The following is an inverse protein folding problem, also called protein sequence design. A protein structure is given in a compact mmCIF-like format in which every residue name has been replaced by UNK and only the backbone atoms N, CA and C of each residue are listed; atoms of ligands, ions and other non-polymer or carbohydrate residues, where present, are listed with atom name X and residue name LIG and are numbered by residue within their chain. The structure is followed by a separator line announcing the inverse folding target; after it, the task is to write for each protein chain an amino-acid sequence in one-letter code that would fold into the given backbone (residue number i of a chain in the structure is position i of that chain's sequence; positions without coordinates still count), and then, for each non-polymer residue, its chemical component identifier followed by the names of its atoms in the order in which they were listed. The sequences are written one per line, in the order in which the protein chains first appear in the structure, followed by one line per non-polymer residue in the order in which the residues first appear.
data_IF_301606809498
#
_entry.id   IF_301606809498
#
_cell.length_a   1.000
_cell.length_b   1.000
_cell.length_c   1.000
_cell.angle_alpha   90.00
_cell.angle_beta   90.00
_cell.angle_gamma   90.00
#
_symmetry.space_group_name_H-M   'P 1'
#
loop_
_entity.id
_entity.type
_entity.pdbx_description
1 polymer ?
#
# COMPACT_ATOMS: atom_id res chain seq x y z
N UNK A 1 1.73 18.87 8.14
CA UNK A 1 2.26 17.52 7.79
C UNK A 1 0.62 16.56 7.61
N UNK A 2 0.82 16.44 6.64
CA UNK A 2 -0.81 15.11 6.11
C UNK A 2 -0.78 14.72 7.96
N UNK A 3 -1.88 14.48 8.16
CA UNK A 3 -2.34 13.53 8.98
C UNK A 3 -2.44 12.06 8.23
N UNK A 4 -1.61 11.34 8.36
CA UNK A 4 -1.70 10.22 7.33
C UNK A 4 -1.36 8.87 8.68
N UNK A 5 -2.29 7.83 9.02
CA UNK A 5 -1.34 6.83 9.77
C UNK A 5 -1.62 5.40 8.66
N UNK A 6 -0.01 5.06 8.68
CA UNK A 6 0.42 4.57 7.36
C UNK A 6 -0.35 3.08 7.89
N UNK A 7 -0.98 2.70 7.11
CA UNK A 7 -2.04 0.99 7.65
C UNK A 7 -0.73 0.36 6.68
N UNK A 8 -0.04 -0.25 6.85
CA UNK A 8 0.87 -1.54 6.40
C UNK A 8 -0.15 -2.90 6.05
N UNK A 9 -0.60 -3.10 4.84
CA UNK A 9 -1.07 -4.42 4.62
C UNK A 9 -0.03 -5.51 4.39
N UNK A 10 0.40 -6.71 4.74
CA UNK A 10 1.61 -7.73 4.37
C UNK A 10 0.83 -8.84 3.93
N UNK A 11 1.07 -9.17 2.76
CA UNK A 11 0.82 -10.16 2.21
C UNK A 11 1.89 -11.36 2.88
N UNK A 12 2.89 -11.13 2.75
CA UNK A 12 3.97 -12.56 3.24
C UNK A 12 4.84 -11.17 4.50
N UNK A 13 5.14 -12.38 5.51
CA UNK A 13 6.26 -11.42 6.12
C UNK A 13 5.81 -10.79 7.73
N UNK A 14 7.08 -10.61 8.57
CA UNK A 14 6.81 -10.25 9.47
C UNK A 14 7.58 -8.69 9.40
N UNK A 15 6.60 -7.40 9.64
CA UNK A 15 7.95 -6.01 9.77
C UNK A 15 8.84 -6.52 10.97
N UNK A 16 10.20 -6.13 10.61
CA UNK A 16 11.13 -5.77 11.27
C UNK A 16 10.34 -4.87 12.89
N UNK A 17 9.89 -5.86 13.72
CA UNK A 17 9.72 -4.94 15.34
C UNK A 17 10.32 -3.58 15.69
N UNK A 18 11.64 -4.14 15.55
CA UNK A 18 12.25 -2.76 15.85
C UNK A 18 12.45 -1.48 15.37
N UNK A 19 11.96 -1.49 13.88
CA UNK A 19 11.68 -0.36 12.74
C UNK A 19 9.82 -0.10 13.63
N UNK A 20 9.17 -0.85 13.96
CA UNK A 20 7.38 -0.24 14.10
C UNK A 20 8.07 0.42 15.55
N UNK A 21 8.69 -0.19 16.60
CA UNK A 21 8.83 0.43 17.52
C UNK A 21 9.46 1.83 17.55
N UNK A 22 10.86 2.14 17.14
CA UNK A 22 11.62 3.40 16.68
C UNK A 22 10.14 4.31 16.06
N UNK A 23 9.80 3.79 15.04
CA UNK A 23 8.33 4.75 14.55
C UNK A 23 7.80 5.29 15.20
N UNK A 24 6.65 4.20 16.14
CA UNK A 24 5.94 4.63 16.63
C UNK A 24 6.50 5.22 17.96
N UNK A 25 7.82 5.68 18.14
CA UNK A 25 8.36 6.47 19.29
C UNK A 25 8.62 8.14 18.98
N UNK A 26 8.94 7.93 16.93
CA UNK A 26 8.73 8.97 16.70
C UNK A 26 7.42 9.76 16.34
N UNK A 27 6.51 9.26 16.99
CA UNK A 27 4.79 9.76 16.38
C UNK A 27 4.06 9.24 15.25
N UNK A 28 5.15 8.49 14.26
CA UNK A 28 3.85 7.70 13.58
C UNK A 28 2.44 7.05 13.87
N UNK A 29 1.94 6.93 13.52
CA UNK A 29 0.70 5.90 13.83
C UNK A 29 0.81 4.99 12.32
N UNK A 30 1.03 3.57 13.31
CA UNK A 30 0.80 2.62 12.25
C UNK A 30 0.15 1.67 12.43
N UNK A 31 -0.92 1.19 11.96
CA UNK A 31 -1.84 -0.31 11.59
C UNK A 31 -1.56 -1.09 10.66
N UNK A 32 -1.28 -2.59 11.31
CA UNK A 32 -0.63 -3.43 10.62
C UNK A 32 -1.78 -4.58 10.61
N UNK A 33 -2.52 -4.99 9.18
CA UNK A 33 -3.29 -5.89 8.61
C UNK A 33 -2.66 -6.96 8.76
N UNK A 34 -2.59 -8.28 9.05
CA UNK A 34 -2.21 -9.47 8.70
C UNK A 34 -3.22 -10.04 8.44
N UNK A 35 -3.63 -10.25 7.14
CA UNK A 35 -4.92 -11.35 6.58
C UNK A 35 -4.38 -12.60 6.94
N UNK A 36 -5.05 -13.41 7.76
CA UNK A 36 -5.11 -14.44 8.79
C UNK A 36 -4.83 -15.88 7.90
N UNK A 37 -3.41 -15.86 7.94
CA UNK A 37 -3.16 -17.34 6.86
C UNK A 37 -4.07 -18.60 7.04
N UNK A 38 -4.51 -18.53 7.87
CA UNK A 38 -5.17 -19.89 8.62
C UNK A 38 -6.73 -20.23 7.85
N UNK A 39 -7.27 -19.18 7.66
CA UNK A 39 -8.34 -19.15 6.54
C UNK A 39 -8.39 -19.60 5.22
N UNK A 40 -6.87 -19.68 4.59
CA UNK A 40 -6.46 -20.59 3.05
C UNK A 40 -6.32 -21.97 3.21
N UNK A 41 -6.35 -22.47 4.20
CA UNK A 41 -5.40 -23.64 4.18
C UNK A 41 -6.53 -24.90 3.90
N UNK A 42 -8.18 -24.49 3.50
CA UNK A 42 -9.41 -25.43 3.24
C UNK A 42 -9.49 -25.39 2.29
N UNK A 43 -7.87 -25.53 0.94
CA UNK A 43 -8.29 -25.98 -0.59
C UNK A 43 -9.05 -25.30 -1.43
N UNK A 44 -9.64 -24.38 -1.43
CA UNK A 44 -10.13 -22.98 -2.13
C UNK A 44 -9.02 -22.39 -2.53
N UNK A 45 -9.00 -22.43 -4.17
CA UNK A 45 -8.28 -21.86 -4.43
C UNK A 45 -8.80 -20.44 -4.19
N UNK A 46 -7.31 -19.47 -4.07
CA UNK A 46 -6.93 -18.13 -3.46
C UNK A 46 -7.68 -17.26 -4.27
N UNK A 47 -8.18 -17.16 -5.39
CA UNK A 47 -8.34 -15.93 -6.48
C UNK A 47 -9.26 -14.73 -5.93
N UNK A 48 -8.17 -14.03 -5.78
CA UNK A 48 -8.69 -12.61 -5.41
C UNK A 48 -8.28 -12.05 -4.09
N UNK A 49 -7.35 -13.23 -3.14
CA UNK A 49 -7.04 -13.06 -1.85
C UNK A 49 -6.67 -11.46 -1.47
N UNK A 50 -5.21 -11.00 -2.46
CA UNK A 50 -4.87 -10.19 -2.79
C UNK A 50 -5.83 -9.05 -2.34
N UNK A 51 -6.98 -9.18 -3.16
CA UNK A 51 -7.55 -7.84 -3.58
C UNK A 51 -8.80 -7.54 -1.92
N UNK A 52 -9.05 -8.92 -1.56
CA UNK A 52 -9.93 -8.90 -0.47
C UNK A 52 -9.06 -8.49 0.59
N UNK A 53 -8.11 -8.44 0.66
CA UNK A 53 -7.23 -8.97 1.79
C UNK A 53 -7.07 -7.37 1.81
N UNK A 54 -6.97 -6.56 0.88
CA UNK A 54 -6.54 -5.29 1.11
C UNK A 54 -7.78 -4.55 1.17
N UNK A 55 -8.83 -4.22 0.55
CA UNK A 55 -10.23 -3.85 0.66
C UNK A 55 -10.63 -4.16 2.01
N UNK A 56 -10.14 -5.62 2.88
CA UNK A 56 -10.67 -5.50 4.26
C UNK A 56 -9.53 -4.47 5.05
N UNK A 57 -8.39 -4.26 4.90
CA UNK A 57 -7.15 -3.83 5.51
C UNK A 57 -7.77 -1.98 5.21
N UNK A 58 -7.85 -1.80 4.00
CA UNK A 58 -8.70 -0.17 3.52
C UNK A 58 -9.58 0.01 4.61
N UNK A 59 -10.69 -0.99 5.11
CA UNK A 59 -11.67 -0.15 5.59
C UNK A 59 -11.43 -0.47 7.41
N UNK A 60 -10.27 -1.36 7.48
CA UNK A 60 -10.09 -0.93 9.01
C UNK A 60 -9.05 -0.12 9.71
N UNK A 61 -8.21 0.55 8.29
CA UNK A 61 -7.40 1.59 8.70
C UNK A 61 -8.22 2.76 9.00
N UNK A 62 -7.89 3.65 9.76
CA UNK A 62 -8.30 5.27 10.24
C UNK A 62 -7.75 6.29 9.41
N UNK A 63 -6.51 6.52 9.03
CA UNK A 63 -5.55 6.66 8.15
C UNK A 63 -5.99 7.63 6.85
N UNK A 64 -5.35 8.61 6.47
CA UNK A 64 -5.90 9.26 5.31
C UNK A 64 -5.36 8.67 4.03
N UNK A 65 -4.18 7.67 3.84
CA UNK A 65 -3.49 7.35 3.24
C UNK A 65 -3.34 5.82 3.86
N UNK A 66 -3.65 4.70 2.69
CA UNK A 66 -3.29 3.07 3.17
C UNK A 66 -1.92 2.70 2.01
N UNK A 67 -1.08 1.95 2.33
CA UNK A 67 0.24 1.68 2.03
C UNK A 67 0.42 0.18 2.25
N UNK A 68 0.38 -0.19 0.74
CA UNK A 68 0.32 -1.47 0.52
C UNK A 68 1.73 -2.13 -0.07
N UNK A 69 2.44 -2.61 0.85
CA UNK A 69 3.95 -3.08 0.61
C UNK A 69 3.71 -4.85 -0.18
N UNK A 70 4.79 -4.85 -1.11
CA UNK A 70 4.55 -5.96 -2.18
C UNK A 70 5.71 -7.22 -0.62
N UNK A 71 5.70 -8.36 -1.14
CA UNK A 71 6.46 -9.56 -0.51
C UNK A 71 7.81 -8.97 -0.94
N UNK A 72 8.65 -9.43 0.41
CA UNK A 72 9.94 -9.10 0.75
C UNK A 72 10.47 -7.43 0.73
N UNK A 73 9.21 -6.76 0.66
CA UNK A 73 9.48 -4.51 1.41
C UNK A 73 10.04 -4.95 2.76
N UNK A 74 11.15 -4.80 3.03
CA UNK A 74 11.87 -4.28 4.08
C UNK A 74 11.94 -2.65 4.46
N UNK A 75 11.28 -2.39 4.72
CA UNK A 75 11.10 -0.54 4.71
C UNK A 75 11.78 -0.26 6.15
N UNK A 76 12.81 0.81 6.04
CA UNK A 76 13.58 0.93 6.87
C UNK A 76 13.45 2.40 7.24
N UNK A 77 14.12 3.19 8.30
CA UNK A 77 14.32 4.80 8.40
C UNK A 77 13.95 5.18 7.28
N UNK A 78 14.79 5.50 6.42
CA UNK A 78 14.82 5.88 5.51
C UNK A 78 13.73 6.10 4.14
N UNK A 79 13.08 4.80 3.53
CA UNK A 79 12.00 4.30 3.36
C UNK A 79 10.79 5.44 4.10
N UNK A 80 10.40 5.70 5.17
CA UNK A 80 9.42 6.39 6.11
C UNK A 80 9.87 8.07 5.64
N UNK A 81 10.94 8.56 5.83
CA UNK A 81 11.04 10.39 5.29
C UNK A 81 11.22 10.02 4.24
N UNK A 82 11.19 9.36 2.94
CA UNK A 82 10.72 9.44 1.88
C UNK A 82 9.21 9.33 1.44
N UNK A 83 8.54 8.13 2.20
CA UNK A 83 7.10 8.52 2.19
C UNK A 83 6.81 9.40 2.54
N UNK A 84 7.32 9.51 3.29
CA UNK A 84 6.44 11.03 3.90
C UNK A 84 6.48 12.82 2.96
N UNK A 85 7.38 12.61 2.08
CA UNK A 85 8.07 13.84 1.54
C UNK A 85 6.87 13.05 -0.04
N UNK A 86 7.33 11.71 -0.46
CA UNK A 86 6.47 11.67 -1.29
C UNK A 86 4.41 11.96 -1.59
N UNK A 87 4.41 11.83 0.01
CA UNK A 87 3.21 12.05 0.41
C UNK A 87 2.37 13.22 0.15
N UNK A 88 3.43 14.20 0.96
CA UNK A 88 3.18 15.65 1.06
C UNK A 88 3.17 16.15 -0.65
N UNK A 89 4.09 15.38 -1.28
CA UNK A 89 4.21 15.60 -2.99
C UNK A 89 2.75 15.48 -3.33
N UNK A 90 1.70 14.69 -3.22
CA UNK A 90 1.24 13.49 -3.80
C UNK A 90 0.01 14.42 -3.52
N UNK A 91 -0.07 15.23 -2.47
CA UNK A 91 -1.11 15.84 -1.65
C UNK A 91 -1.04 17.41 -2.44
N UNK A 92 0.07 18.21 -2.34
CA UNK A 92 0.29 19.25 -3.29
C UNK A 92 0.22 19.39 -4.31
N UNK A 93 0.22 18.42 -5.58
CA UNK A 93 -0.19 18.19 -6.75
C UNK A 93 -1.84 17.70 -7.07
N UNK A 94 -2.70 17.20 -5.57
CA UNK A 94 -3.93 16.46 -5.80
C UNK A 94 -3.88 14.99 -6.19
N UNK A 95 -2.33 14.35 -6.40
CA UNK A 95 -2.83 12.95 -6.82
C UNK A 95 -3.28 12.27 -5.59
N UNK A 96 -3.68 10.92 -5.96
CA UNK A 96 -4.52 10.24 -5.00
C UNK A 96 -3.76 8.78 -4.90
N UNK A 97 -3.13 8.64 -5.86
CA UNK A 97 -1.94 7.75 -5.43
C UNK A 97 -0.43 7.90 -5.35
N UNK A 98 0.55 7.84 -5.09
CA UNK A 98 1.54 8.00 -5.01
C UNK A 98 2.07 6.42 -5.03
N UNK A 99 2.89 6.09 -6.03
CA UNK A 99 3.76 5.14 -6.61
C UNK A 99 5.47 5.01 -6.11
N UNK A 100 6.02 4.14 -5.56
CA UNK A 100 7.11 4.35 -4.93
C UNK A 100 8.40 4.09 -6.51
N UNK A 101 9.28 5.33 -6.44
CA UNK A 101 10.10 5.08 -7.62
C UNK A 101 11.08 3.91 -8.30
N UNK A 102 10.51 4.06 -9.57
CA UNK A 102 12.03 2.86 -10.37
C UNK A 102 13.50 3.33 -9.90
N UNK A 103 13.86 3.51 -8.77
CA UNK A 103 15.39 3.67 -8.83
C UNK A 103 15.87 2.28 -9.41
N UNK A 104 15.35 1.17 -9.86
CA UNK A 104 16.00 -0.10 -10.69
C UNK A 104 15.91 -0.41 -11.88
N UNK A 105 16.25 -0.54 -12.80
CA UNK A 105 16.17 -0.81 -14.13
C UNK A 105 15.54 -2.68 -13.82
N UNK A 106 15.97 -3.31 -12.94
CA UNK A 106 15.69 -5.00 -13.19
C UNK A 106 14.00 -4.82 -12.14
N UNK A 107 13.11 -5.45 -13.70
CA UNK A 107 11.88 -5.51 -13.49
C UNK A 107 11.07 -6.53 -12.33
N UNK A 108 12.20 -6.75 -11.39
CA UNK A 108 12.15 -7.86 -10.54
C UNK A 108 11.65 -7.79 -8.88
N UNK A 109 11.49 -6.32 -8.54
CA UNK A 109 11.63 -6.33 -7.32
C UNK A 109 10.62 -5.42 -6.82
N UNK A 110 9.51 -5.81 -5.62
CA UNK A 110 8.80 -4.92 -4.35
C UNK A 110 8.38 -3.85 -4.63
N UNK A 111 7.29 -3.21 -5.25
CA UNK A 111 6.20 -2.03 -5.14
C UNK A 111 5.87 -1.42 -4.29
N UNK A 112 6.02 -0.45 -3.02
CA UNK A 112 4.82 -0.09 -2.56
C UNK A 112 4.13 1.13 -3.14
N UNK A 113 2.78 0.78 -3.15
CA UNK A 113 2.01 1.91 -3.34
C UNK A 113 0.75 2.54 -2.26
N UNK A 114 0.87 3.57 -2.28
CA UNK A 114 0.23 4.09 -1.18
C UNK A 114 -1.11 4.83 -2.13
N UNK A 115 -2.42 4.81 -1.09
CA UNK A 115 -3.25 5.33 -2.11
C UNK A 115 -4.13 5.94 -0.97
N UNK A 116 -4.67 7.33 -1.28
CA UNK A 116 -5.93 7.96 -0.78
C UNK A 116 -6.99 7.30 -0.34
N UNK A 117 -7.41 6.91 1.03
CA UNK A 117 -8.06 5.61 1.73
C UNK A 117 -9.83 6.35 1.06
N UNK A 118 -9.89 7.56 1.24
CA UNK A 118 -11.29 8.22 1.17
C UNK A 118 -11.61 8.17 -0.54
N UNK A 119 -10.53 8.12 -1.24
CA UNK A 119 -10.90 7.76 -2.69
C UNK A 119 -11.01 6.45 -3.39
N UNK A 120 -10.08 5.67 -2.75
CA UNK A 120 -9.94 3.79 -3.27
C UNK A 120 -11.40 3.58 -2.00
N UNK A 121 -11.55 3.81 -1.37
CA UNK A 121 -13.06 3.66 -0.65
C UNK A 121 -13.96 4.29 -1.57
N UNK A 122 -14.43 5.42 -1.99
CA UNK A 122 -15.65 5.90 -2.96
C UNK A 122 -14.83 4.95 -4.27
N UNK A 123 -14.34 4.33 -4.34
CA UNK A 123 -14.23 3.61 -6.09
C UNK A 123 -14.62 2.42 -5.51
N UNK A 124 -15.21 1.93 -4.71
CA UNK A 124 -14.87 0.33 -4.27
C UNK A 124 -14.10 -0.45 -4.21
N UNK A 125 -12.69 0.09 -3.80
CA UNK A 125 -11.63 -0.59 -3.55
C UNK A 125 -11.33 -1.35 -4.89
N UNK A 126 -10.05 -2.40 -4.60
CA UNK A 126 -9.58 -3.36 -5.61
C UNK A 126 -11.03 -4.71 -5.98
N UNK A 127 -10.94 -4.40 -7.44
CA UNK A 127 -11.30 -5.82 -7.81
C UNK A 127 -10.76 -7.19 -7.42
N UNK A 128 -12.18 -7.74 -7.21
CA UNK A 128 -11.81 -9.19 -6.63
C UNK A 128 -12.17 -10.97 -7.48
N UNK A 129 -12.09 -10.27 -8.48
CA UNK A 129 -12.70 -11.05 -9.57
C UNK A 129 -11.23 -12.34 -10.44
N UNK A 130 -11.25 -13.32 -10.80
CA UNK A 130 -10.51 -13.89 -11.12
C UNK A 130 -9.74 -13.26 -12.40
N UNK A 131 -10.25 -12.51 -13.27
CA UNK A 131 -9.98 -11.74 -14.30
C UNK A 131 -8.55 -10.78 -13.73
N UNK A 132 -8.72 -10.32 -12.41
CA UNK A 132 -8.00 -9.50 -11.83
C UNK A 132 -7.00 -9.42 -11.06
N UNK A 133 -6.81 -11.00 -11.09
CA UNK A 133 -5.63 -11.65 -9.38
C UNK A 133 -4.53 -11.07 -10.28
N UNK A 134 -3.58 -10.67 -9.17
CA UNK A 134 -2.10 -10.20 -9.87
C UNK A 134 -1.99 -8.86 -10.59
N UNK A 135 -3.35 -8.36 -11.40
CA UNK A 135 -3.54 -7.23 -11.63
C UNK A 135 -4.24 -6.03 -10.91
N UNK A 136 -4.22 -6.05 -9.69
CA UNK A 136 -5.43 -5.47 -9.00
C UNK A 136 -4.83 -3.96 -8.62
N UNK A 137 -3.55 -3.99 -8.60
CA UNK A 137 -3.00 -2.03 -8.39
C UNK A 137 -3.35 -1.58 -9.93
N UNK A 138 -2.87 -2.51 -11.24
CA UNK A 138 -2.97 -1.79 -11.94
C UNK A 138 -4.31 -1.18 -12.69
N UNK A 139 -5.04 -2.08 -12.07
CA UNK A 139 -6.48 -1.84 -12.50
C UNK A 139 -7.37 -0.81 -11.61
N UNK A 140 -7.17 -0.94 -10.45
CA UNK A 140 -7.41 0.34 -9.59
C UNK A 140 -7.13 1.36 -9.89
N UNK A 141 -5.64 1.66 -10.24
CA UNK A 141 -4.99 2.97 -11.02
C UNK A 141 -5.79 3.39 -12.45
N UNK A 142 -5.84 2.06 -13.19
CA UNK A 142 -6.73 2.48 -14.58
C UNK A 142 -7.72 3.53 -14.15
N UNK A 143 -8.60 2.83 -13.53
CA UNK A 143 -9.71 3.17 -13.58
C UNK A 143 -9.99 4.46 -12.42
N UNK A 144 -8.91 4.64 -11.40
CA UNK A 144 -8.64 6.21 -11.08
C UNK A 144 -8.58 7.59 -11.90
N UNK A 145 -7.49 6.75 -12.98
CA UNK A 145 -6.99 7.61 -14.17
C UNK A 145 -8.19 7.98 -15.20
N UNK A 146 -9.13 7.33 -15.84
CA UNK A 146 -10.26 7.13 -16.47
C UNK A 146 -11.41 8.30 -15.20
N UNK A 147 -11.13 8.18 -14.40
CA UNK A 147 -11.97 9.58 -13.29
C UNK A 147 -11.20 10.50 -13.35
N UNK A 148 -10.41 10.54 -13.73
CA UNK A 148 -9.93 12.16 -13.86
C UNK A 148 -8.94 12.32 -12.95
N UNK A 149 -7.91 11.20 -11.73
CA UNK A 149 -7.36 11.54 -10.76
C UNK A 149 -6.10 11.61 -10.95
N UNK A 150 -4.88 12.08 -10.75
CA UNK A 150 -3.61 12.23 -11.06
C UNK A 150 -2.85 11.15 -10.17
N UNK A 151 -1.62 9.93 -10.13
CA UNK A 151 -0.99 9.64 -9.99
C UNK A 151 0.25 9.88 -9.58
N UNK A 152 1.05 10.01 -8.52
CA UNK A 152 2.19 10.62 -8.27
C UNK A 152 3.26 9.68 -8.10
N UNK A 153 4.64 9.78 -9.05
CA UNK A 153 5.64 9.01 -9.01
C UNK A 153 6.62 9.53 -7.76
N UNK A 154 6.82 9.02 -6.77
CA UNK A 154 7.57 9.09 -5.55
C UNK A 154 9.04 8.48 -5.73
N UNK A 155 9.79 9.26 -4.55
CA UNK A 155 10.79 8.31 -4.64
C UNK A 155 11.63 7.47 -3.76
N UNK A 156 11.05 7.09 -2.94
CA UNK A 156 10.65 5.84 -2.08
C UNK A 156 11.31 4.52 -2.34
N UNK A 157 12.13 3.73 -1.85
CA UNK A 157 12.87 2.25 -2.01
C UNK A 157 12.52 1.54 -1.16
N UNK A 158 11.94 0.59 -1.20
CA UNK A 158 12.28 -0.92 0.13
C UNK A 158 13.44 -0.89 -0.44
N UNK A 159 14.40 -1.54 0.74
CA UNK A 159 15.39 -2.86 0.65
C UNK A 159 15.33 -3.98 -0.12
N UNK A 160 15.64 -4.67 -1.21
CA UNK A 160 15.57 -5.62 -1.57
C UNK A 160 15.48 -6.99 -1.27
#
# INVERSE_FOLDING_TARGET
MANFEVVIVQEHYDVNLDVLAHLTSEGYRLSIVRPRFYDLINRVALRGYCAIARNEATALGEGDWVIFLADRSDPDAMWFADLERDLDEAETRGAVVSVAGDAQPDATRVRDIAYRRDVLHAFGGFADDEDSEGSEDFLAELELVAAGFAIAQGTRCCQP
#
